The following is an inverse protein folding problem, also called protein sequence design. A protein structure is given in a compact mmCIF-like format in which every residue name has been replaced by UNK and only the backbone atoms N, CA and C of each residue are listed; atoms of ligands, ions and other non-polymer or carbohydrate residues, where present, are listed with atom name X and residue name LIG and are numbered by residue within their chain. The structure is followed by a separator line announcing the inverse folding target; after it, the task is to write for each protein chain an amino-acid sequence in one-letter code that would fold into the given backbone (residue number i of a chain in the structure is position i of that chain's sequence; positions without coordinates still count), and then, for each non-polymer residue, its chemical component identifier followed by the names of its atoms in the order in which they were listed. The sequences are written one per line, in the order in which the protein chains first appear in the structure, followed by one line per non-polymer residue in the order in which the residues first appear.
data_IF_901981854693
#
_entry.id   IF_901981854693
#
_cell.length_a   1.000
_cell.length_b   1.000
_cell.length_c   1.000
_cell.angle_alpha   90.00
_cell.angle_beta   90.00
_cell.angle_gamma   90.00
#
_symmetry.space_group_name_H-M   'P 1'
#
loop_
_entity.id
_entity.type
_entity.pdbx_description
1 polymer ?
#
# COMPACT_ATOMS: atom_id res chain seq x y z
N UNK A 1 16.38 -2.95 14.71
CA UNK A 1 15.55 -1.67 13.70
C UNK A 1 13.99 -2.51 13.20
N UNK A 2 13.44 -1.43 13.65
CA UNK A 2 11.79 -1.95 12.96
C UNK A 2 11.39 -1.75 11.52
N UNK A 3 10.72 -2.72 10.77
CA UNK A 3 10.41 -2.82 9.50
C UNK A 3 8.89 -2.53 9.30
N UNK A 4 8.56 -2.21 8.26
CA UNK A 4 6.81 -1.95 7.90
C UNK A 4 6.94 -3.09 6.56
N UNK A 5 6.28 -3.86 6.24
CA UNK A 5 5.72 -4.97 5.13
C UNK A 5 4.46 -4.17 4.67
N UNK A 6 4.43 -3.31 3.55
CA UNK A 6 3.47 -2.59 3.27
C UNK A 6 3.03 -3.16 2.13
N UNK A 7 1.42 -3.19 1.67
CA UNK A 7 0.40 -3.81 0.60
C UNK A 7 -0.37 -2.81 0.50
N UNK A 8 -1.13 -2.40 -0.74
CA UNK A 8 -2.07 -1.91 -0.71
C UNK A 8 -3.60 -2.76 -2.44
N UNK A 9 -4.47 -2.07 -1.95
CA UNK A 9 -5.43 -2.62 -2.77
C UNK A 9 -5.94 -1.49 -3.52
N UNK A 10 -6.04 -0.94 -4.82
CA UNK A 10 -6.87 0.47 -5.26
C UNK A 10 -7.96 -0.37 -6.50
N UNK A 11 -8.78 0.84 -6.82
CA UNK A 11 -9.58 0.76 -7.73
C UNK A 11 -9.03 0.79 -9.21
N UNK A 12 -7.87 0.93 -9.59
CA UNK A 12 -7.08 0.76 -10.78
C UNK A 12 -5.51 0.96 -11.10
N UNK A 13 -4.86 1.07 -11.98
CA UNK A 13 -3.42 0.68 -12.70
C UNK A 13 -2.48 1.80 -12.03
N UNK A 14 -3.41 3.58 -12.29
CA UNK A 14 -3.15 4.70 -12.34
C UNK A 14 -3.06 5.57 -11.02
N UNK A 15 -2.75 6.56 -9.86
CA UNK A 15 -3.74 7.39 -9.85
C UNK A 15 -3.94 8.80 -10.59
N UNK A 16 -3.05 8.85 -11.82
CA UNK A 16 -3.23 9.79 -12.89
C UNK A 16 -4.72 9.77 -13.23
N UNK A 17 -5.60 8.61 -13.23
CA UNK A 17 -7.00 8.57 -13.61
C UNK A 17 -8.00 8.43 -12.70
N UNK A 18 -7.39 9.32 -11.31
CA UNK A 18 -8.72 9.41 -10.45
C UNK A 18 -8.67 8.23 -9.51
N UNK A 19 -8.03 6.81 -9.75
CA UNK A 19 -7.79 5.70 -9.02
C UNK A 19 -7.27 6.01 -7.62
N UNK A 20 -7.88 5.20 -7.11
CA UNK A 20 -7.72 5.55 -5.07
C UNK A 20 -7.60 4.08 -4.95
N UNK A 21 -7.15 4.73 -3.20
CA UNK A 21 -6.66 3.04 -2.75
C UNK A 21 -7.94 2.49 -1.92
N UNK A 22 -8.22 1.28 -2.21
CA UNK A 22 -9.42 1.00 -1.30
C UNK A 22 -8.85 0.07 -0.35
N UNK A 23 -7.61 -0.61 0.50
CA UNK A 23 -7.01 -0.89 0.96
C UNK A 23 -5.56 -1.09 1.65
N UNK A 24 -5.05 -0.45 3.29
CA UNK A 24 -3.41 -0.28 3.41
C UNK A 24 -3.71 -0.99 4.11
N UNK A 25 -2.12 -2.50 4.31
CA UNK A 25 -2.13 -3.23 5.15
C UNK A 25 -0.64 -2.95 5.51
N UNK A 26 -0.44 -3.23 6.76
CA UNK A 26 0.99 -2.65 7.23
C UNK A 26 1.02 -3.71 8.40
N UNK A 27 2.54 -4.41 8.13
CA UNK A 27 2.93 -5.26 9.49
C UNK A 27 4.47 -4.75 9.95
N UNK A 28 4.49 -4.63 10.93
CA UNK A 28 5.37 -4.66 11.84
C UNK A 28 6.00 -5.55 11.98
N UNK A 29 7.52 -5.48 11.31
CA UNK A 29 8.91 -6.51 12.25
C UNK A 29 9.46 -6.01 12.60
N UNK A 30 10.64 -6.34 13.53
CA UNK A 30 11.60 -6.37 14.45
C UNK A 30 13.01 -7.27 13.57
N UNK A 31 13.94 -6.84 13.37
CA UNK A 31 14.97 -7.58 12.36
C UNK A 31 14.11 -8.77 11.51
N UNK A 32 12.91 -8.45 10.87
CA UNK A 32 12.21 -9.42 9.96
C UNK A 32 11.54 -10.11 10.74
N UNK A 33 11.69 -10.30 12.52
CA UNK A 33 10.87 -10.71 12.68
C UNK A 33 8.91 -10.32 13.17
N UNK A 34 8.28 -10.85 13.30
CA UNK A 34 6.91 -10.36 13.40
C UNK A 34 6.85 -9.92 14.76
N UNK A 35 6.17 -8.30 15.23
CA UNK A 35 6.31 -7.75 16.05
C UNK A 35 4.79 -8.11 17.13
N UNK A 36 3.72 -8.62 16.04
CA UNK A 36 2.12 -8.59 16.25
C UNK A 36 1.54 -7.31 16.51
N UNK A 37 2.14 -6.12 15.95
CA UNK A 37 1.42 -4.75 15.31
C UNK A 37 1.20 -4.66 13.95
N UNK A 38 0.12 -4.22 13.85
CA UNK A 38 -0.52 -4.39 12.38
C UNK A 38 -1.09 -2.98 12.22
N UNK A 39 -1.38 -2.36 10.91
CA UNK A 39 -2.23 -1.57 10.80
C UNK A 39 -2.96 -2.31 9.15
N UNK A 40 -4.41 -2.36 9.44
CA UNK A 40 -5.33 -2.75 8.23
C UNK A 40 -6.52 -1.22 8.22
N UNK A 41 -6.32 -1.19 7.54
CA UNK A 41 -7.29 -0.22 6.87
C UNK A 41 -7.92 -0.98 5.62
N UNK A 42 -9.28 -1.00 5.17
CA UNK A 42 -10.73 -0.61 4.12
C UNK A 42 -11.02 0.70 4.07
N UNK A 43 -10.84 1.30 2.69
CA UNK A 43 -10.90 2.50 2.91
C UNK A 43 -12.37 2.80 1.60
N UNK A 44 -12.96 3.83 1.81
CA UNK A 44 -13.77 4.35 1.36
C UNK A 44 -13.20 5.24 -0.07
N UNK A 45 -13.11 5.08 -1.53
CA UNK A 45 -12.26 5.49 -2.12
C UNK A 45 -13.18 6.63 -2.71
N UNK A 46 -14.56 6.84 -2.56
CA UNK A 46 -15.25 7.94 -2.49
C UNK A 46 -15.49 7.68 -4.47
N UNK A 47 -15.39 6.85 -5.23
CA UNK A 47 -15.29 6.56 -6.58
C UNK A 47 -16.12 5.07 -6.77
N UNK A 48 -17.09 4.75 -7.65
CA UNK A 48 -16.88 3.34 -8.09
C UNK A 48 -16.08 2.87 -8.25
N UNK A 49 -15.90 1.27 -7.60
CA UNK A 49 -14.95 0.31 -8.29
C UNK A 49 -15.54 -0.38 -9.53
N UNK A 50 -14.40 -0.17 -10.54
CA UNK A 50 -14.36 -1.03 -11.79
C UNK A 50 -14.86 -2.35 -11.46
N UNK A 51 -14.90 -3.00 -12.56
CA UNK A 51 -15.23 -4.53 -12.04
C UNK A 51 -14.03 -5.44 -12.50
N UNK A 52 -12.81 -4.70 -12.78
CA UNK A 52 -11.54 -5.47 -13.27
C UNK A 52 -10.84 -5.51 -12.03
N UNK A 53 -11.06 -4.28 -10.96
CA UNK A 53 -10.41 -4.48 -9.29
C UNK A 53 -11.03 -5.26 -8.54
N UNK A 54 -12.47 -5.26 -8.61
CA UNK A 54 -13.27 -5.85 -8.00
C UNK A 54 -13.46 -7.66 -8.27
N UNK A 55 -12.80 -7.74 -9.06
CA UNK A 55 -11.91 -9.14 -9.76
C UNK A 55 -10.95 -9.25 -8.86
N UNK A 56 -10.02 -8.62 -8.68
CA UNK A 56 -8.76 -8.66 -8.41
C UNK A 56 -8.74 -9.00 -6.19
N UNK A 57 -9.59 -7.62 -5.81
CA UNK A 57 -10.08 -7.61 -4.72
C UNK A 57 -11.03 -8.00 -3.79
N UNK A 58 -11.99 -8.22 -4.36
CA UNK A 58 -13.32 -8.60 -3.77
C UNK A 58 -14.16 -7.48 -3.30
N UNK A 59 -13.94 -6.37 -3.47
CA UNK A 59 -14.27 -4.70 -2.83
C UNK A 59 -15.48 -4.76 -3.47
N UNK A 60 -16.78 -4.39 -3.66
CA UNK A 60 -17.86 -3.86 -4.41
C UNK A 60 -17.79 -2.37 -3.80
N UNK A 61 -18.06 -1.47 -4.52
CA UNK A 61 -18.57 -0.22 -4.62
C UNK A 61 -19.36 0.05 -2.94
N UNK A 62 -20.49 -0.76 -3.13
CA UNK A 62 -21.35 -0.66 -2.12
C UNK A 62 -20.67 -0.66 -0.73
N UNK A 63 -20.03 -2.41 -0.70
CA UNK A 63 -19.53 -2.68 0.77
C UNK A 63 -18.25 -1.15 1.06
N UNK A 64 -17.79 -0.94 0.45
CA UNK A 64 -16.94 0.44 0.56
C UNK A 64 -17.51 2.01 1.14
N UNK A 65 -18.96 2.08 0.84
CA UNK A 65 -19.62 3.02 1.35
C UNK A 65 -19.37 3.85 2.08
N UNK A 66 -19.34 2.20 2.91
CA UNK A 66 -19.39 2.45 4.63
C UNK A 66 -17.92 2.56 5.54
N UNK A 67 -17.28 2.94 4.66
CA UNK A 67 -15.62 2.64 5.28
C UNK A 67 -14.87 4.12 5.49
N UNK A 68 -14.11 4.59 6.28
CA UNK A 68 -13.50 5.15 6.32
C UNK A 68 -13.01 5.81 4.82
N UNK A 69 -13.04 7.12 4.67
CA UNK A 69 -12.29 7.67 3.73
C UNK A 69 -10.86 7.95 3.85
N UNK A 70 -9.59 7.68 3.50
CA UNK A 70 -8.34 7.88 3.27
C UNK A 70 -7.67 9.40 4.57
N UNK A 71 -8.29 10.32 4.30
CA UNK A 71 -8.43 11.59 5.46
C UNK A 71 -8.39 10.84 6.48
N UNK A 72 -9.58 10.49 6.77
CA UNK A 72 -9.45 10.25 8.65
C UNK A 72 -9.00 9.17 8.99
N UNK A 73 -8.02 8.16 8.06
CA UNK A 73 -7.03 7.01 8.46
C UNK A 73 -5.53 7.56 8.24
N UNK A 74 -5.37 8.33 7.74
CA UNK A 74 -4.07 9.07 6.82
C UNK A 74 -3.09 9.42 8.71
N UNK A 75 -3.64 9.81 9.23
CA UNK A 75 -2.79 9.98 10.77
C UNK A 75 -2.48 9.07 11.51
N UNK A 76 -3.12 8.15 11.32
CA UNK A 76 -2.81 6.70 12.28
C UNK A 76 -1.57 6.07 11.15
N UNK A 77 -2.10 6.01 9.56
CA UNK A 77 -0.96 5.53 9.07
C UNK A 77 0.43 6.04 9.11
N UNK A 78 0.34 7.38 8.57
CA UNK A 78 1.70 7.97 9.21
C UNK A 78 2.56 7.78 10.31
N UNK A 79 1.68 7.89 11.35
CA UNK A 79 2.56 7.73 12.29
C UNK A 79 2.89 5.78 12.62
N UNK A 80 2.17 5.01 12.53
CA UNK A 80 2.80 3.59 12.64
C UNK A 80 3.64 3.49 11.49
N UNK A 81 4.10 4.41 10.50
CA UNK A 81 4.90 3.88 9.61
C UNK A 81 6.68 4.97 10.18
N UNK A 82 6.27 6.08 10.65
CA UNK A 82 7.16 6.51 10.85
C UNK A 82 8.63 6.27 11.49
N UNK A 83 9.33 6.52 11.47
CA UNK A 83 11.08 6.20 11.69
C UNK A 83 11.26 4.74 11.66
N UNK A 84 10.52 4.52 10.15
CA UNK A 84 10.74 2.74 10.44
C UNK A 84 11.19 2.24 8.62
N UNK A 85 12.11 1.31 8.43
CA UNK A 85 12.20 0.72 7.29
C UNK A 85 10.88 0.48 5.86
N UNK A 86 9.83 0.85 5.50
CA UNK A 86 9.35 0.18 4.77
C UNK A 86 9.83 -0.78 3.61
N UNK A 87 8.96 -1.97 3.81
CA UNK A 87 9.14 -2.78 2.44
C UNK A 87 8.07 -3.67 1.65
N UNK A 88 8.36 -2.66 0.28
CA UNK A 88 7.05 -2.94 -0.46
C UNK A 88 7.22 -3.85 -1.71
N UNK A 89 6.71 -4.62 -2.43
CA UNK A 89 6.82 -5.53 -3.76
C UNK A 89 6.35 -4.52 -4.73
N UNK A 90 7.02 -4.08 -5.66
CA UNK A 90 6.63 -3.30 -6.89
C UNK A 90 6.63 -1.47 -6.26
N UNK A 91 7.50 -1.26 -5.04
CA UNK A 91 7.24 0.13 -4.29
C UNK A 91 6.38 1.37 -5.05
N UNK A 92 7.17 1.43 -6.35
CA UNK A 92 6.67 2.52 -7.20
C UNK A 92 5.01 2.63 -7.51
N UNK A 93 4.18 1.51 -7.76
CA UNK A 93 3.34 1.38 -7.66
C UNK A 93 2.23 1.76 -5.71
N UNK A 94 2.54 1.50 -5.47
CA UNK A 94 1.88 1.71 -4.34
C UNK A 94 2.17 3.06 -3.85
N UNK A 95 3.51 3.67 -3.64
CA UNK A 95 4.34 5.22 -3.46
C UNK A 95 3.35 5.73 -4.42
N UNK A 96 3.10 5.34 -5.50
CA UNK A 96 2.60 6.60 -6.28
C UNK A 96 1.21 6.74 -5.64
N UNK A 97 0.21 5.77 -5.37
CA UNK A 97 -1.15 6.31 -5.18
C UNK A 97 -1.09 6.54 -3.48
N UNK A 98 -0.39 5.99 -2.72
CA UNK A 98 0.20 6.61 -1.45
C UNK A 98 0.36 7.78 -1.31
N UNK A 99 1.32 8.90 -2.51
CA UNK A 99 1.96 9.97 -2.38
C UNK A 99 0.87 10.67 -2.62
N UNK A 100 0.27 10.48 -3.78
CA UNK A 100 -1.28 10.99 -4.76
C UNK A 100 -2.19 11.74 -3.39
N UNK A 101 -2.44 10.65 -2.51
CA UNK A 101 -4.19 10.57 -1.62
C UNK A 101 -3.15 11.63 -0.67
N UNK A 102 -1.63 11.36 0.02
CA UNK A 102 -1.48 12.03 0.90
C UNK A 102 -1.54 13.61 0.30
N UNK A 103 -1.04 14.01 -1.03
CA UNK A 103 -1.27 15.21 -1.22
C UNK A 103 -2.21 16.12 -1.15
N UNK A 104 -3.31 15.31 -1.82
CA UNK A 104 -4.80 15.49 -1.86
C UNK A 104 -4.66 16.01 -0.70
N UNK A 105 -5.00 15.87 0.14
CA UNK A 105 -5.08 16.20 1.74
C UNK A 105 -4.13 16.80 2.48
N UNK A 106 -3.30 17.32 1.77
CA UNK A 106 -1.70 18.59 2.01
C UNK A 106 -1.39 17.94 3.28
N UNK A 107 -0.97 16.12 2.67
CA UNK A 107 0.44 15.79 4.01
C UNK A 107 1.34 15.77 3.21
N UNK A 108 2.34 15.40 3.87
CA UNK A 108 3.74 15.38 3.64
C UNK A 108 4.06 13.61 2.45
N UNK A 109 5.26 13.92 1.66
CA UNK A 109 4.77 12.57 1.00
C UNK A 109 5.81 11.45 1.60
N UNK A 110 5.63 10.39 1.60
CA UNK A 110 6.28 9.18 1.79
C UNK A 110 8.13 9.46 1.13
N UNK A 111 9.18 9.65 1.48
CA UNK A 111 10.11 9.89 1.44
C UNK A 111 10.94 8.24 0.83
N UNK A 112 11.83 8.49 -0.36
CA UNK A 112 12.25 6.75 -0.82
C UNK A 112 13.07 6.80 0.02
N UNK A 113 14.20 6.99 0.51
CA UNK A 113 15.15 7.31 1.69
C UNK A 113 14.94 5.47 2.54
N UNK A 114 13.78 5.69 2.57
CA UNK A 114 13.25 4.33 3.86
C UNK A 114 12.45 3.34 3.24
N UNK A 115 12.32 3.25 1.52
CA UNK A 115 11.62 2.32 1.43
C UNK A 115 12.73 1.00 0.53
N UNK A 116 12.33 -0.04 0.63
CA UNK A 116 13.31 -1.19 0.16
C UNK A 116 11.93 -1.66 -0.53
N UNK A 117 12.53 -2.14 -2.19
CA UNK A 117 11.31 -2.48 -3.13
C UNK A 117 11.82 -4.17 -3.16
N UNK A 118 11.16 -4.67 -3.00
CA UNK A 118 11.60 -6.02 -2.82
C UNK A 118 11.81 -6.85 -4.33
N UNK A 119 10.76 -6.46 -5.05
CA UNK A 119 10.76 -6.62 -6.41
C UNK A 119 12.46 -6.45 -6.95
N UNK A 120 12.51 -5.07 -7.08
CA UNK A 120 14.12 -4.72 -7.45
C UNK A 120 14.93 -5.98 -6.47
N UNK A 121 14.69 -6.23 -5.31
CA UNK A 121 15.84 -7.48 -4.71
C UNK A 121 15.83 -8.19 -5.63
N UNK A 122 14.57 -9.02 -5.48
CA UNK A 122 14.52 -10.24 -6.58
C UNK A 122 15.08 -10.77 -7.98
N UNK A 123 14.56 -8.68 -8.35
CA UNK A 123 15.67 -8.83 -9.38
C UNK A 123 17.03 -8.50 -10.15
N UNK A 124 17.41 -8.66 -9.11
CA UNK A 124 18.85 -8.25 -9.29
C UNK A 124 19.33 -10.04 -8.26
N UNK A 125 18.27 -11.02 -7.68
CA UNK A 125 19.00 -12.01 -7.21
C UNK A 125 18.89 -13.13 -8.20
N UNK A 126 17.19 -12.80 -9.07
CA UNK A 126 16.95 -13.53 -9.83
C UNK A 126 16.33 -13.39 -10.95
N UNK A 127 17.38 -12.70 -12.47
CA UNK A 127 16.63 -12.03 -13.35
C UNK A 127 16.44 -13.56 -14.27
N UNK A 128 15.21 -13.43 -14.56
CA UNK A 128 14.39 -13.94 -15.40
C UNK A 128 13.54 -14.80 -14.76
N UNK A 129 13.24 -14.90 -13.53
CA UNK A 129 12.41 -15.96 -12.86
C UNK A 129 10.98 -14.98 -12.83
N UNK A 130 9.85 -15.70 -12.13
CA UNK A 130 8.87 -14.61 -11.71
C UNK A 130 8.99 -13.84 -10.62
N UNK A 131 8.84 -13.10 -10.70
CA UNK A 131 9.17 -12.04 -9.66
C UNK A 131 7.79 -11.65 -9.14
N UNK A 132 6.59 -12.15 -9.27
CA UNK A 132 5.00 -11.74 -8.16
C UNK A 132 5.71 -12.02 -6.75
N UNK A 133 4.83 -11.47 -5.98
CA UNK A 133 4.93 -11.56 -4.62
C UNK A 133 4.60 -12.89 -4.39
N UNK A 134 3.70 -13.70 -4.61
CA UNK A 134 3.07 -15.15 -4.34
C UNK A 134 4.44 -15.82 -4.88
N UNK A 135 5.13 -15.47 -5.78
CA UNK A 135 6.09 -16.32 -6.38
C UNK A 135 7.72 -16.47 -5.24
N UNK A 136 7.49 -14.76 -4.97
CA UNK A 136 8.52 -15.15 -3.47
C UNK A 136 8.18 -15.28 -2.01
N UNK A 137 7.15 -15.65 -2.04
CA UNK A 137 6.33 -15.85 -0.43
C UNK A 137 6.40 -17.74 -0.58
#
# INVERSE_FOLDING_TARGET
MNEIFLDTETTGLSPNDRHKIVEIACIETNDLTPTKKIFHKIINPQRDVPDGAYKVHGFSTDFLKNKETFDKVADEFINFIKDKKIIIHNASFDLGFLNYELKLIQKHEIKRDNIIDSLEVARGKFPGSSNSLDALC
#
